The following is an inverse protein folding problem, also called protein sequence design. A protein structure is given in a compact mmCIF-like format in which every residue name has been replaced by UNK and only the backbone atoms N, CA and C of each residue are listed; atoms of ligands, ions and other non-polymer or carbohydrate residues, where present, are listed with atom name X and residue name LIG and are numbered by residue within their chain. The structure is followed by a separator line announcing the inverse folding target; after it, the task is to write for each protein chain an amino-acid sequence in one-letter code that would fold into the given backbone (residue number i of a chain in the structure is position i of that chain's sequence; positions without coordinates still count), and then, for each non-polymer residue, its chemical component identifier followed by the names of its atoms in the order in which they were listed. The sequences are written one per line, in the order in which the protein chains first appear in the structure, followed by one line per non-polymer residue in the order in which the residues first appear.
data_IF_108529294999
#
_entry.id   IF_108529294999
#
_cell.length_a   1.000
_cell.length_b   1.000
_cell.length_c   1.000
_cell.angle_alpha   90.00
_cell.angle_beta   90.00
_cell.angle_gamma   90.00
#
_symmetry.space_group_name_H-M   'P 1'
#
loop_
_entity.id
_entity.type
_entity.pdbx_description
1 polymer ?
#
# COMPACT_ATOMS: atom_id res chain seq x y z
N UNK A 1 -75.48 -20.47 16.07
CA UNK A 1 -74.93 -19.61 15.23
C UNK A 1 -73.20 -20.40 15.00
N UNK A 2 -72.74 -20.90 13.81
CA UNK A 2 -71.54 -21.70 13.77
C UNK A 2 -70.56 -20.31 13.81
N UNK A 3 -69.91 -20.29 14.72
CA UNK A 3 -68.09 -19.16 14.86
C UNK A 3 -67.95 -19.59 13.35
N UNK A 4 -68.18 -18.19 12.16
CA UNK A 4 -67.66 -18.46 11.33
C UNK A 4 -65.76 -18.34 11.05
N UNK A 5 -65.12 -18.28 12.17
CA UNK A 5 -63.75 -18.08 12.46
C UNK A 5 -63.03 -19.46 12.82
N UNK A 6 -63.97 -20.07 13.37
CA UNK A 6 -63.41 -21.85 13.54
C UNK A 6 -63.52 -22.84 12.62
N UNK A 7 -64.39 -22.42 11.29
CA UNK A 7 -64.62 -23.07 10.27
C UNK A 7 -63.45 -22.60 9.42
N UNK A 8 -63.25 -21.52 9.42
CA UNK A 8 -62.45 -20.59 8.11
C UNK A 8 -60.79 -20.87 9.04
N UNK A 9 -60.41 -21.32 10.38
CA UNK A 9 -59.16 -21.69 11.06
C UNK A 9 -58.52 -23.01 10.52
N UNK A 10 -60.08 -24.20 10.29
CA UNK A 10 -60.31 -25.61 9.55
C UNK A 10 -59.59 -25.54 8.28
N UNK A 11 -59.84 -24.78 7.55
CA UNK A 11 -59.67 -24.44 6.41
C UNK A 11 -58.71 -23.47 5.75
N UNK A 12 -57.92 -22.66 6.68
CA UNK A 12 -56.71 -22.23 7.06
C UNK A 12 -55.43 -23.36 7.46
N UNK A 13 -55.74 -23.92 7.94
CA UNK A 13 -55.40 -25.36 8.62
C UNK A 13 -54.48 -26.26 7.32
N UNK A 14 -55.67 -26.35 6.70
CA UNK A 14 -55.69 -27.47 5.02
C UNK A 14 -54.67 -26.47 4.12
N UNK A 15 -54.62 -25.60 4.39
CA UNK A 15 -53.30 -25.04 3.85
C UNK A 15 -54.05 -24.03 2.95
N UNK A 16 -55.61 -23.07 2.61
CA UNK A 16 -56.23 -22.64 1.72
C UNK A 16 -55.41 -20.69 2.26
N UNK A 17 -55.76 -20.14 0.89
CA UNK A 17 -54.61 -18.80 1.26
C UNK A 17 -55.87 -17.83 1.73
N UNK A 18 -55.97 -16.69 2.31
CA UNK A 18 -56.71 -15.45 2.90
C UNK A 18 -57.62 -15.31 1.54
N UNK A 19 -57.19 -15.08 0.94
CA UNK A 19 -57.94 -14.68 -0.30
C UNK A 19 -59.23 -15.55 -0.72
N UNK A 20 -59.22 -16.65 -0.75
CA UNK A 20 -59.84 -17.76 -1.21
C UNK A 20 -60.92 -18.17 0.36
N UNK A 21 -60.20 -17.95 1.40
CA UNK A 21 -60.90 -17.76 2.68
C UNK A 21 -61.85 -16.87 2.69
N UNK A 22 -61.99 -15.94 2.43
CA UNK A 22 -62.22 -14.23 2.45
C UNK A 22 -63.86 -14.82 1.96
N UNK A 23 -63.56 -15.03 0.57
CA UNK A 23 -64.53 -15.68 -0.57
C UNK A 23 -65.79 -16.14 -0.24
N UNK A 24 -65.01 -17.76 0.36
CA UNK A 24 -65.79 -18.85 0.86
C UNK A 24 -66.89 -18.24 1.92
N UNK A 25 -66.14 -17.35 2.77
CA UNK A 25 -66.78 -17.55 4.32
C UNK A 25 -67.42 -15.79 4.36
N UNK A 26 -67.66 -15.33 3.07
CA UNK A 26 -68.46 -13.95 2.81
C UNK A 26 -67.80 -12.71 3.89
N UNK A 27 -66.12 -12.72 3.91
CA UNK A 27 -65.94 -11.71 4.61
C UNK A 27 -64.63 -11.15 4.28
N UNK A 28 -64.15 -9.50 4.62
CA UNK A 28 -63.14 -8.82 3.99
C UNK A 28 -61.90 -10.27 4.35
N UNK A 29 -60.64 -9.75 3.49
CA UNK A 29 -59.20 -10.64 3.53
C UNK A 29 -58.76 -9.93 5.34
N UNK A 30 -59.22 -9.14 5.55
CA UNK A 30 -58.18 -7.93 6.80
C UNK A 30 -59.08 -8.89 7.83
N UNK A 31 -60.64 -9.38 8.10
CA UNK A 31 -61.16 -9.91 9.17
C UNK A 31 -60.05 -11.09 9.16
N UNK A 32 -59.89 -11.92 8.40
CA UNK A 32 -59.36 -13.43 7.60
C UNK A 32 -58.38 -12.97 8.93
N UNK A 33 -57.04 -12.31 8.50
CA UNK A 33 -55.97 -11.78 8.86
C UNK A 33 -56.06 -11.62 10.49
N UNK A 34 -57.26 -10.75 10.98
CA UNK A 34 -57.72 -10.09 12.11
C UNK A 34 -58.02 -11.53 13.13
N UNK A 35 -58.86 -12.51 12.55
CA UNK A 35 -58.99 -13.43 13.04
C UNK A 35 -57.66 -14.87 13.25
N UNK A 36 -56.93 -14.49 12.45
CA UNK A 36 -55.73 -15.36 12.62
C UNK A 36 -54.32 -14.53 13.96
N UNK A 37 -54.57 -13.62 14.09
CA UNK A 37 -54.28 -12.77 14.93
C UNK A 37 -55.00 -13.10 16.27
N UNK A 38 -56.22 -12.54 16.06
CA UNK A 38 -56.79 -12.56 17.50
C UNK A 38 -56.77 -14.17 18.11
N UNK A 39 -56.73 -15.30 17.80
CA UNK A 39 -57.25 -16.53 17.69
C UNK A 39 -55.79 -17.35 17.65
N UNK A 40 -54.45 -16.94 17.42
CA UNK A 40 -53.52 -17.57 17.35
C UNK A 40 -53.25 -18.63 16.19
N UNK A 41 -53.81 -18.40 15.14
CA UNK A 41 -53.50 -19.59 14.16
C UNK A 41 -52.53 -19.72 13.34
N UNK A 42 -52.31 -21.02 13.71
CA UNK A 42 -51.07 -20.77 13.25
C UNK A 42 -51.21 -22.45 11.93
N UNK A 43 -49.80 -22.34 11.28
CA UNK A 43 -50.07 -23.64 9.83
C UNK A 43 -48.56 -23.98 10.59
N UNK A 44 -48.32 -25.49 10.89
CA UNK A 44 -47.03 -26.20 10.14
C UNK A 44 -47.17 -25.90 8.77
N UNK A 45 -46.35 -25.15 8.30
CA UNK A 45 -45.43 -25.32 6.87
C UNK A 45 -45.17 -26.19 6.30
N UNK A 46 -45.95 -27.04 5.44
CA UNK A 46 -45.33 -27.93 4.58
C UNK A 46 -45.40 -27.27 3.56
N UNK A 47 -43.90 -27.35 2.79
CA UNK A 47 -43.59 -26.14 1.85
C UNK A 47 -44.51 -26.75 0.72
N UNK A 48 -44.84 -25.49 0.08
CA UNK A 48 -45.57 -25.16 -1.41
C UNK A 48 -44.90 -26.13 -2.72
N UNK A 49 -45.60 -27.32 -2.90
CA UNK A 49 -44.76 -27.75 -4.30
C UNK A 49 -45.39 -27.09 -5.55
N UNK A 50 -44.17 -26.59 -6.03
CA UNK A 50 -43.83 -25.71 -7.49
C UNK A 50 -45.09 -25.00 -8.01
N UNK A 51 -45.14 -23.67 -7.70
CA UNK A 51 -45.19 -22.55 -9.18
C UNK A 51 -44.12 -21.58 -8.92
N UNK A 52 -42.94 -22.14 -9.95
CA UNK A 52 -41.82 -21.29 -10.43
C UNK A 52 -42.88 -20.05 -11.71
N UNK A 53 -42.92 -18.93 -11.16
CA UNK A 53 -43.14 -17.94 -12.00
C UNK A 53 -41.89 -16.86 -12.82
N UNK A 54 -41.87 -17.71 -13.90
CA UNK A 54 -40.83 -16.71 -14.76
C UNK A 54 -39.72 -16.75 -14.71
N UNK A 55 -38.71 -17.91 -15.31
CA UNK A 55 -37.38 -17.87 -15.55
C UNK A 55 -37.60 -16.73 -16.74
N UNK A 56 -36.92 -15.56 -16.78
CA UNK A 56 -36.93 -14.49 -17.56
C UNK A 56 -35.99 -15.09 -18.31
N UNK A 57 -36.15 -14.97 -19.71
CA UNK A 57 -35.20 -15.47 -20.88
C UNK A 57 -34.05 -14.56 -20.81
N UNK A 58 -33.19 -14.92 -20.20
CA UNK A 58 -31.70 -13.99 -20.73
C UNK A 58 -31.46 -13.95 -22.16
N UNK A 59 -31.18 -12.87 -22.82
CA UNK A 59 -30.69 -12.65 -23.66
C UNK A 59 -31.55 -10.81 -24.35
N UNK A 60 -31.24 -10.71 -25.77
CA UNK A 60 -32.02 -9.88 -26.67
C UNK A 60 -33.23 -10.88 -27.06
N UNK A 61 -33.90 -10.29 -27.58
CA UNK A 61 -34.87 -11.07 -28.72
C UNK A 61 -34.32 -11.32 -29.51
N UNK A 62 -35.05 -12.37 -29.85
CA UNK A 62 -34.52 -13.43 -31.24
C UNK A 62 -34.95 -12.34 -32.60
N UNK A 63 -34.09 -12.34 -33.33
CA UNK A 63 -34.54 -11.02 -34.25
C UNK A 63 -33.63 -9.45 -34.03
N UNK A 64 -33.10 -9.49 -32.94
CA UNK A 64 -33.12 -7.90 -32.58
C UNK A 64 -31.97 -7.64 -33.96
N UNK A 65 -31.81 -6.42 -34.04
CA UNK A 65 -31.35 -5.60 -35.62
C UNK A 65 -30.73 -4.04 -34.83
N UNK A 66 -30.35 -4.15 -33.41
CA UNK A 66 -29.93 -2.87 -32.86
C UNK A 66 -28.23 -3.26 -32.90
N UNK A 67 -27.68 -4.28 -33.71
CA UNK A 67 -26.08 -4.30 -33.45
C UNK A 67 -25.99 -4.54 -35.17
N UNK A 68 -26.79 -4.51 -35.86
CA UNK A 68 -26.74 -4.40 -37.05
C UNK A 68 -25.85 -2.81 -38.03
N UNK A 69 -24.44 -3.77 -38.00
CA UNK A 69 -23.56 -1.94 -38.52
C UNK A 69 -22.95 -1.42 -37.20
N UNK A 70 -22.76 -2.12 -36.33
CA UNK A 70 -22.29 -2.00 -35.53
C UNK A 70 -20.57 -3.16 -35.43
N UNK A 71 -19.48 -2.58 -35.14
CA UNK A 71 -18.58 -3.44 -35.39
C UNK A 71 -17.85 -4.23 -33.96
N UNK A 72 -18.83 -4.33 -33.23
CA UNK A 72 -19.03 -5.07 -31.62
C UNK A 72 -17.93 -3.91 -31.40
N UNK A 73 -17.89 -3.57 -29.91
CA UNK A 73 -16.89 -3.50 -29.31
C UNK A 73 -17.09 -1.62 -28.75
N UNK A 74 -16.34 -1.82 -27.65
CA UNK A 74 -16.43 -0.08 -26.78
C UNK A 74 -16.24 0.87 -27.91
N UNK A 75 -16.52 2.11 -27.58
CA UNK A 75 -16.01 3.09 -29.11
C UNK A 75 -14.49 3.26 -28.73
N UNK A 76 -13.81 3.99 -29.96
CA UNK A 76 -12.97 4.17 -30.04
C UNK A 76 -12.72 5.36 -29.13
N UNK A 77 -11.49 5.56 -28.13
CA UNK A 77 -11.50 6.42 -27.26
C UNK A 77 -12.45 5.66 -25.70
N UNK A 78 -12.94 4.95 -25.51
CA UNK A 78 -13.76 3.94 -24.37
C UNK A 78 -12.87 3.37 -23.47
N UNK A 79 -12.61 4.42 -22.24
CA UNK A 79 -11.83 4.03 -20.76
C UNK A 79 -12.35 3.25 -19.73
N UNK A 80 -13.79 3.17 -20.01
CA UNK A 80 -14.69 2.79 -18.80
C UNK A 80 -14.50 1.33 -18.66
N UNK A 81 -13.55 0.64 -18.67
CA UNK A 81 -13.18 -0.39 -18.51
C UNK A 81 -11.16 -0.55 -18.14
N UNK A 82 -10.57 0.68 -17.97
CA UNK A 82 -9.13 0.49 -17.55
C UNK A 82 -9.36 0.36 -15.71
N UNK A 83 -9.11 -0.76 -15.31
CA UNK A 83 -8.74 -0.82 -13.82
C UNK A 83 -8.71 0.36 -13.04
N UNK A 84 -7.88 1.72 -13.51
CA UNK A 84 -7.55 2.27 -13.08
C UNK A 84 -8.58 3.83 -13.07
N UNK A 85 -9.16 3.66 -13.28
CA UNK A 85 -10.19 4.95 -13.74
C UNK A 85 -10.14 6.21 -13.77
N UNK A 86 -10.28 6.91 -12.59
CA UNK A 86 -10.13 8.10 -12.52
C UNK A 86 -8.56 8.62 -12.74
N UNK A 87 -7.57 8.26 -12.15
CA UNK A 87 -6.09 8.43 -12.11
C UNK A 87 -5.48 8.12 -13.89
N UNK A 88 -6.19 7.07 -14.29
CA UNK A 88 -5.81 7.22 -15.95
C UNK A 88 -5.18 8.38 -16.65
N UNK A 89 -6.09 9.39 -16.64
CA UNK A 89 -6.23 10.42 -17.14
C UNK A 89 -5.18 11.23 -17.00
N UNK A 90 -4.39 11.52 -15.49
CA UNK A 90 -3.21 12.10 -14.81
C UNK A 90 -1.84 11.38 -14.82
N UNK A 91 -1.98 9.43 -15.09
CA UNK A 91 -0.87 8.90 -14.14
C UNK A 91 -0.46 8.21 -15.66
N UNK A 92 1.24 8.19 -15.74
CA UNK A 92 1.61 7.21 -16.61
C UNK A 92 1.11 5.50 -16.07
N UNK A 93 1.08 5.02 -16.64
CA UNK A 93 0.96 3.10 -16.63
C UNK A 93 1.96 2.67 -15.63
N UNK A 94 3.23 2.83 -15.42
CA UNK A 94 4.07 2.37 -14.26
C UNK A 94 3.27 2.80 -13.11
N UNK A 95 3.03 4.18 -13.20
CA UNK A 95 2.47 4.89 -11.62
C UNK A 95 0.84 4.17 -11.27
N UNK A 96 0.12 3.54 -12.27
CA UNK A 96 -1.19 3.16 -11.99
C UNK A 96 -0.84 2.08 -11.44
N UNK A 97 0.11 1.06 -12.41
CA UNK A 97 0.45 -0.36 -11.56
C UNK A 97 0.86 -0.17 -9.99
N UNK A 98 1.61 0.73 -9.65
CA UNK A 98 2.36 0.63 -8.41
C UNK A 98 1.16 1.19 -7.50
N UNK A 99 0.49 1.80 -7.98
CA UNK A 99 -0.97 1.77 -6.90
C UNK A 99 -2.09 1.24 -6.99
N UNK A 100 -1.94 0.48 -8.10
CA UNK A 100 -2.92 -1.09 -7.59
C UNK A 100 -2.23 -2.12 -6.36
N UNK A 101 -0.75 -2.20 -6.53
CA UNK A 101 -0.26 -3.14 -5.82
C UNK A 101 0.05 -2.47 -4.26
N UNK A 102 -0.29 -0.99 -3.97
CA UNK A 102 -0.60 -0.16 -2.93
C UNK A 102 -2.10 -0.74 -1.99
N UNK A 103 -3.02 -0.61 -2.99
CA UNK A 103 -4.15 -1.05 -2.75
C UNK A 103 -4.48 -1.85 -2.02
N UNK A 104 -3.63 -3.08 -2.14
CA UNK A 104 -4.05 -4.47 -2.10
C UNK A 104 -3.07 -4.85 -0.58
N UNK A 105 -2.47 -3.95 -0.24
CA UNK A 105 -1.13 -3.78 1.17
C UNK A 105 -2.11 -3.58 2.18
N UNK A 106 -1.55 -3.53 3.47
CA UNK A 106 -2.24 -3.53 4.87
C UNK A 106 -1.57 -2.38 4.70
N UNK A 107 -1.49 -1.23 6.13
CA UNK A 107 -0.45 -0.28 6.26
C UNK A 107 0.58 -1.05 6.91
N UNK A 108 0.62 -1.84 7.50
CA UNK A 108 1.74 -2.56 8.37
C UNK A 108 2.65 -3.15 7.91
N UNK A 109 2.17 -3.69 6.07
CA UNK A 109 3.17 -4.06 5.15
C UNK A 109 3.55 -2.89 4.31
N UNK A 110 3.15 -1.76 3.89
CA UNK A 110 3.64 -0.48 3.53
C UNK A 110 4.66 0.20 4.04
N UNK A 111 5.04 0.30 5.80
CA UNK A 111 5.97 0.66 6.29
C UNK A 111 6.75 -0.55 6.24
N UNK A 112 6.31 -1.68 6.25
CA UNK A 112 7.52 -3.15 6.17
C UNK A 112 8.16 -2.37 4.55
N UNK A 113 7.97 -2.53 3.64
CA UNK A 113 8.43 -2.54 2.36
C UNK A 113 9.45 -1.25 2.48
N UNK A 114 9.20 -0.14 3.01
CA UNK A 114 9.49 0.91 2.99
C UNK A 114 10.86 1.46 4.07
N UNK A 115 10.83 0.19 5.51
CA UNK A 115 11.88 -0.35 6.33
C UNK A 115 12.89 -0.81 5.41
N UNK A 116 12.18 -1.91 4.63
CA UNK A 116 12.84 -2.54 3.63
C UNK A 116 14.14 -1.61 2.33
N UNK A 117 13.34 -1.11 1.97
CA UNK A 117 13.88 0.36 0.90
C UNK A 117 14.85 0.91 1.37
N UNK A 118 14.68 1.30 2.80
CA UNK A 118 15.28 2.14 3.62
C UNK A 118 16.57 1.83 3.43
N UNK A 119 16.72 0.73 4.28
CA UNK A 119 17.52 0.03 4.88
C UNK A 119 18.22 -0.36 3.47
N UNK A 120 18.12 -1.00 2.57
CA UNK A 120 18.86 -1.38 1.03
C UNK A 120 19.17 -0.27 0.40
N UNK A 121 18.93 1.17 0.28
CA UNK A 121 19.16 2.28 -0.26
C UNK A 121 20.43 2.57 1.13
N UNK A 122 20.29 2.39 2.44
CA UNK A 122 21.57 2.92 2.89
C UNK A 122 22.95 2.14 2.92
N UNK A 123 22.93 0.84 2.29
CA UNK A 123 23.68 -0.47 2.42
C UNK A 123 24.03 -0.17 1.16
N UNK A 124 23.21 0.35 0.41
CA UNK A 124 24.13 0.87 -1.31
C UNK A 124 25.02 2.01 -1.26
N UNK A 125 24.18 2.98 -0.36
CA UNK A 125 24.72 4.18 -0.15
C UNK A 125 26.23 4.60 0.69
N UNK A 126 26.25 3.53 1.73
CA UNK A 126 27.64 2.69 1.90
C UNK A 126 28.40 2.78 1.40
N UNK A 127 28.40 1.89 0.07
CA UNK A 127 28.89 1.30 -0.80
C UNK A 127 29.54 2.62 -2.08
N UNK A 128 28.53 3.19 -1.98
CA UNK A 128 28.90 4.35 -3.40
C UNK A 128 29.80 5.34 -2.69
N UNK A 129 29.44 6.06 -1.36
CA UNK A 129 30.30 6.86 -0.84
C UNK A 129 31.18 6.78 0.20
N UNK A 130 31.65 5.74 0.09
CA UNK A 130 32.90 5.28 0.85
C UNK A 130 34.02 6.02 0.45
N UNK A 131 34.89 6.79 1.41
CA UNK A 131 35.92 7.37 0.84
C UNK A 131 36.96 6.00 1.55
N UNK A 132 37.83 6.22 0.50
CA UNK A 132 38.85 4.66 1.29
C UNK A 132 40.24 5.40 1.49
N UNK A 133 41.05 6.39 1.10
CA UNK A 133 42.02 7.26 1.70
C UNK A 133 41.40 8.52 2.13
N UNK A 134 42.18 9.50 2.89
CA UNK A 134 42.52 10.69 3.44
C UNK A 134 42.38 11.95 2.00
N UNK A 135 43.49 11.43 1.53
CA UNK A 135 44.11 12.10 0.39
C UNK A 135 43.13 11.80 -0.73
N UNK A 136 42.13 11.22 -0.89
CA UNK A 136 41.48 10.76 -2.20
C UNK A 136 40.55 12.50 -2.38
N UNK A 137 40.78 12.54 -3.74
CA UNK A 137 40.04 13.60 -4.24
C UNK A 137 39.70 13.66 -5.86
N UNK A 138 37.98 13.83 -5.44
CA UNK A 138 37.26 13.14 -6.93
C UNK A 138 37.39 14.94 -7.88
N UNK A 139 38.13 14.67 -9.15
CA UNK A 139 37.53 15.75 -9.93
C UNK A 139 36.49 15.69 -10.91
N UNK A 140 35.50 16.89 -11.45
CA UNK A 140 34.57 16.28 -11.92
C UNK A 140 34.40 18.03 -13.06
N UNK A 141 34.31 17.44 -14.31
CA UNK A 141 34.13 18.86 -15.02
C UNK A 141 33.30 19.33 -14.95
N UNK A 142 33.30 20.35 -14.73
CA UNK A 142 31.80 21.19 -14.41
C UNK A 142 31.52 22.17 -15.40
N UNK A 143 32.80 22.57 -16.41
CA UNK A 143 32.29 23.57 -17.43
C UNK A 143 33.43 23.57 -18.59
N UNK A 144 33.37 22.89 -19.90
CA UNK A 144 34.36 23.26 -20.47
C UNK A 144 33.28 24.45 -22.17
N UNK A 145 34.28 25.59 -22.12
CA UNK A 145 33.98 26.18 -22.96
C UNK A 145 34.97 26.27 -23.89
N UNK A 146 34.58 26.56 -25.21
CA UNK A 146 35.31 26.85 -26.47
C UNK A 146 35.28 28.12 -27.22
N UNK A 147 36.11 28.90 -27.00
CA UNK A 147 36.24 29.88 -27.65
C UNK A 147 36.68 30.03 -29.16
N UNK A 148 36.37 30.06 -30.47
CA UNK A 148 36.89 30.40 -31.52
C UNK A 148 37.57 31.59 -31.98
N UNK A 149 38.38 32.06 -31.77
CA UNK A 149 38.73 32.98 -32.30
C UNK A 149 39.31 32.94 -33.48
N UNK A 150 39.58 34.36 -34.68
CA UNK A 150 39.96 34.80 -36.24
C UNK A 150 40.90 33.61 -36.22
N UNK A 151 41.87 33.37 -35.67
CA UNK A 151 43.24 32.58 -35.98
C UNK A 151 43.61 31.52 -35.11
N UNK A 152 42.75 31.30 -33.54
CA UNK A 152 43.19 30.20 -32.53
C UNK A 152 41.93 29.72 -31.61
N UNK A 153 41.36 28.71 -31.75
CA UNK A 153 40.61 28.00 -30.69
C UNK A 153 41.42 28.03 -29.31
N UNK A 154 40.81 28.69 -27.89
CA UNK A 154 40.76 28.84 -26.94
C UNK A 154 39.71 27.97 -26.40
N UNK A 155 40.35 27.06 -25.57
CA UNK A 155 39.35 26.10 -24.89
C UNK A 155 39.78 26.26 -23.07
N UNK A 156 39.06 26.79 -22.40
CA UNK A 156 38.29 27.10 -20.83
C UNK A 156 37.79 25.95 -20.15
N UNK A 157 38.44 25.00 -19.21
CA UNK A 157 38.20 23.75 -18.68
C UNK A 157 37.57 24.82 -17.42
N UNK A 158 36.99 23.77 -16.53
CA UNK A 158 36.45 24.66 -14.69
C UNK A 158 36.23 23.22 -14.39
N UNK A 159 36.53 23.21 -13.06
CA UNK A 159 36.50 21.71 -12.47
C UNK A 159 36.06 21.55 -11.05
N UNK A 160 35.23 20.96 -10.41
CA UNK A 160 34.69 20.76 -9.43
C UNK A 160 35.64 19.81 -8.39
N UNK A 161 35.96 20.38 -7.55
CA UNK A 161 36.75 19.51 -6.46
C UNK A 161 36.34 18.92 -5.23
N UNK A 162 36.36 17.51 -5.17
CA UNK A 162 35.40 17.36 -4.02
C UNK A 162 36.41 16.98 -3.03
N UNK A 163 37.19 17.25 -1.71
CA UNK A 163 37.64 16.68 -0.75
C UNK A 163 37.39 15.31 0.29
N UNK A 164 38.21 14.52 -0.25
CA UNK A 164 37.72 13.21 1.16
C UNK A 164 36.97 13.63 2.58
N UNK A 165 37.43 14.68 3.03
CA UNK A 165 36.89 15.06 4.22
C UNK A 165 35.26 15.65 4.29
N UNK A 166 35.21 16.38 3.09
CA UNK A 166 34.07 17.00 2.87
C UNK A 166 32.65 16.00 2.60
N UNK A 167 33.41 15.18 1.48
CA UNK A 167 32.01 13.66 1.52
C UNK A 167 32.05 13.10 2.37
N UNK A 168 33.26 12.72 3.43
CA UNK A 168 32.87 11.70 4.47
C UNK A 168 31.55 12.74 5.09
N UNK A 169 32.02 13.91 5.69
CA UNK A 169 30.60 15.09 6.75
C UNK A 169 29.59 14.74 5.79
N UNK A 170 29.34 15.32 4.42
CA UNK A 170 28.13 14.78 3.78
C UNK A 170 27.33 13.72 4.03
N UNK A 171 28.46 12.74 3.89
CA UNK A 171 27.56 11.23 4.02
C UNK A 171 27.20 10.61 5.34
N UNK A 172 27.66 11.46 6.08
CA UNK A 172 27.90 10.89 7.67
C UNK A 172 26.71 11.65 7.82
N UNK A 173 26.36 13.16 7.76
CA UNK A 173 25.01 13.93 7.61
C UNK A 173 24.12 13.40 7.38
N UNK A 174 23.68 12.78 5.48
CA UNK A 174 23.22 12.35 4.82
C UNK A 174 22.36 10.67 5.75
N UNK A 175 23.28 10.07 6.07
CA UNK A 175 23.63 8.80 6.94
C UNK A 175 22.53 9.20 7.93
N UNK A 176 23.10 9.77 9.09
CA UNK A 176 22.58 9.97 9.79
C UNK A 176 20.77 10.51 9.88
N UNK A 177 20.24 11.33 8.72
CA UNK A 177 18.94 11.69 8.44
C UNK A 177 18.00 10.19 8.53
N UNK A 178 18.78 9.13 7.25
CA UNK A 178 18.35 8.52 6.97
C UNK A 178 17.87 7.18 7.97
N UNK A 179 19.46 7.37 9.10
CA UNK A 179 19.17 6.61 9.87
C UNK A 179 18.17 6.88 11.02
N UNK A 180 17.94 8.12 10.99
CA UNK A 180 16.68 8.56 12.10
C UNK A 180 15.06 8.57 11.62
N UNK A 181 15.01 8.35 10.05
CA UNK A 181 14.20 7.79 9.10
C UNK A 181 13.80 6.65 9.48
N UNK A 182 14.95 5.86 9.88
CA UNK A 182 14.52 3.88 9.89
C UNK A 182 13.98 3.64 11.10
N UNK A 183 14.88 4.34 12.08
CA UNK A 183 14.18 4.18 12.94
C UNK A 183 12.55 4.64 13.58
N UNK A 184 12.29 5.64 13.08
CA UNK A 184 11.15 6.11 13.37
C UNK A 184 9.75 5.32 12.40
N UNK A 185 10.46 4.60 11.53
CA UNK A 185 9.75 3.84 10.43
C UNK A 185 9.33 2.71 11.72
N UNK A 186 10.44 1.87 11.73
CA UNK A 186 10.74 0.99 12.62
C UNK A 186 9.51 1.20 14.04
N UNK A 187 9.81 2.03 14.66
CA UNK A 187 8.81 2.27 15.55
C UNK A 187 7.55 2.40 15.57
N UNK A 188 6.73 3.08 14.23
CA UNK A 188 5.19 2.80 13.38
C UNK A 188 5.10 1.21 12.94
N UNK A 189 6.37 0.76 12.68
CA UNK A 189 5.71 -1.14 12.56
C UNK A 189 5.80 -1.47 13.89
N UNK A 190 6.69 -1.47 14.62
CA UNK A 190 6.48 -2.18 16.02
C UNK A 190 5.17 -1.52 17.23
N UNK A 191 4.62 -0.43 16.31
CA UNK A 191 3.39 -0.01 17.16
C UNK A 191 2.01 -1.07 16.82
N UNK A 192 2.22 -1.20 15.23
CA UNK A 192 1.14 -1.76 14.27
C UNK A 192 0.92 -3.25 14.33
N UNK A 193 2.42 -3.83 14.42
CA UNK A 193 2.20 -5.25 14.04
C UNK A 193 2.23 -5.62 15.68
N UNK A 194 1.77 -7.12 15.28
CA UNK A 194 1.40 -8.07 16.19
C UNK A 194 2.73 -8.42 16.79
N UNK A 195 2.45 -8.58 18.37
CA UNK A 195 3.35 -9.16 19.15
C UNK A 195 4.49 -10.85 18.31
N UNK A 196 3.73 -11.48 17.76
CA UNK A 196 4.35 -12.91 17.46
C UNK A 196 4.77 -12.89 15.34
N UNK A 197 4.75 -11.49 14.95
CA UNK A 197 5.37 -10.72 13.78
C UNK A 197 6.76 -11.21 13.47
N UNK A 198 6.96 -12.47 12.96
CA UNK A 198 8.07 -13.20 12.46
C UNK A 198 8.87 -11.66 11.41
N UNK A 199 8.50 -10.54 11.32
CA UNK A 199 9.20 -9.65 11.02
C UNK A 199 9.99 -8.96 11.35
N UNK A 200 9.62 -9.01 13.17
CA UNK A 200 10.20 -8.31 14.49
C UNK A 200 11.70 -9.12 14.27
N UNK A 201 11.76 -10.10 14.13
CA UNK A 201 13.31 -10.84 14.36
C UNK A 201 13.77 -10.38 13.30
N UNK A 202 13.53 -10.03 12.35
CA UNK A 202 14.45 -9.42 10.89
C UNK A 202 14.74 -8.05 11.19
N UNK A 203 13.81 -7.28 12.30
CA UNK A 203 13.73 -5.63 12.26
C UNK A 203 15.21 -5.96 13.56
N UNK A 204 15.32 -6.70 14.62
CA UNK A 204 16.48 -6.68 15.49
C UNK A 204 17.66 -7.00 14.89
N UNK A 205 18.04 -8.34 13.68
CA UNK A 205 18.69 -8.45 12.91
C UNK A 205 19.49 -7.44 12.05
N UNK A 206 18.16 -6.18 11.72
CA UNK A 206 18.77 -4.75 10.70
C UNK A 206 19.53 -4.26 11.72
N UNK A 207 19.15 -3.91 13.07
CA UNK A 207 19.48 -3.37 14.55
C UNK A 207 20.60 -3.46 14.59
N UNK A 208 20.88 -4.97 14.60
CA UNK A 208 22.33 -5.50 15.62
C UNK A 208 22.98 -4.99 14.09
N UNK A 209 22.99 -5.36 12.91
CA UNK A 209 23.94 -4.96 11.42
C UNK A 209 24.23 -3.35 11.92
N UNK A 210 23.42 -2.58 11.83
CA UNK A 210 23.55 -1.12 11.69
C UNK A 210 24.65 -0.87 13.51
N UNK A 211 24.29 -1.55 14.23
CA UNK A 211 25.48 -1.37 15.04
C UNK A 211 26.71 -1.99 15.21
N UNK A 212 26.54 -3.01 14.41
CA UNK A 212 28.08 -3.62 14.23
C UNK A 212 29.18 -2.59 12.99
N UNK A 213 28.05 -2.18 12.18
CA UNK A 213 28.51 -1.37 11.09
C UNK A 213 29.35 -0.04 12.11
N UNK A 214 28.52 0.48 12.78
CA UNK A 214 28.25 1.94 13.94
C UNK A 214 30.18 1.86 13.96
N UNK A 215 30.08 0.88 15.26
CA UNK A 215 31.01 0.18 15.91
C UNK A 215 32.38 0.07 14.81
N UNK A 216 32.45 -0.72 13.89
CA UNK A 216 33.68 -0.89 13.17
C UNK A 216 33.80 0.53 12.80
N UNK A 217 32.99 2.15 12.45
CA UNK A 217 33.08 2.93 12.03
C UNK A 217 33.82 4.08 13.30
N UNK A 218 33.73 3.59 14.11
CA UNK A 218 34.03 4.44 15.41
C UNK A 218 35.86 3.69 15.72
N UNK A 219 35.68 2.50 15.58
CA UNK A 219 36.73 1.85 15.46
C UNK A 219 38.01 2.37 14.63
N UNK A 220 37.24 2.33 13.07
CA UNK A 220 38.84 2.77 11.95
C UNK A 220 38.64 4.58 12.42
N UNK A 221 37.80 5.28 13.37
CA UNK A 221 38.24 6.26 13.87
C UNK A 221 39.16 6.83 14.90
N UNK A 222 39.30 5.94 15.49
CA UNK A 222 40.07 5.88 17.02
C UNK A 222 41.94 5.54 16.64
N UNK A 223 41.58 4.74 15.53
CA UNK A 223 43.12 4.58 14.90
C UNK A 223 43.57 6.21 14.40
N UNK A 224 43.20 6.81 14.35
CA UNK A 224 43.63 8.06 13.65
C UNK A 224 43.50 9.28 14.79
N UNK A 225 43.55 8.91 15.80
CA UNK A 225 44.21 9.95 16.96
C UNK A 225 45.54 10.20 16.92
N UNK A 226 45.80 11.29 16.74
CA UNK A 226 47.45 12.07 17.18
C UNK A 226 47.96 11.64 18.44
N UNK A 227 48.99 10.87 18.36
CA UNK A 227 49.24 10.73 19.88
C UNK A 227 49.95 11.61 20.51
N UNK A 228 50.17 11.88 21.52
CA UNK A 228 50.78 12.99 22.70
C UNK A 228 51.69 13.01 22.92
N UNK A 229 52.65 13.30 21.95
CA UNK A 229 54.17 12.97 22.91
C UNK A 229 54.58 14.27 23.87
N UNK A 230 54.68 13.93 25.05
CA UNK A 230 55.40 14.51 26.09
C UNK A 230 56.26 14.61 26.44
N UNK A 231 57.19 15.31 25.53
CA UNK A 231 58.86 15.48 25.97
C UNK A 231 59.15 16.11 26.87
N UNK A 232 59.19 15.32 28.33
CA UNK A 232 59.90 15.89 29.35
C UNK A 232 61.50 16.19 29.27
N UNK A 233 61.48 17.45 29.51
CA UNK A 233 63.54 17.86 29.79
C UNK A 233 63.85 17.07 31.17
N UNK A 234 64.46 16.58 30.70
CA UNK A 234 65.42 16.05 31.98
C UNK A 234 66.50 16.78 32.98
N UNK A 235 65.73 17.95 33.89
CA UNK A 235 66.80 18.25 34.77
C UNK A 235 67.76 19.49 34.29
N UNK A 236 66.82 20.69 34.49
CA UNK A 236 67.76 22.10 34.86
C UNK A 236 68.13 21.49 36.66
N UNK A 237 69.07 20.92 36.73
CA UNK A 237 69.71 20.75 38.09
C UNK A 237 70.47 21.82 38.05
N UNK A 238 69.49 23.37 38.88
CA UNK A 238 70.34 24.50 39.32
C UNK A 238 68.95 24.66 40.81
N UNK A 239 70.05 24.31 41.49
CA UNK A 239 69.56 25.03 42.94
C UNK A 239 69.07 24.05 44.17
#
# INVERSE_FOLDING_TARGET
MVDKHIQAYKDYAKGMKYKDLAEKYGVSVNTIKSWKQRHGWQRKKGAPLKKGVHTKKVGAPLGNKNALGNNGGAPKGNQNAVTHGFFSKFLPEETLSIMEGIQERSPVDMIWDQIQIQYAAIIRAQKIMFVSDKQEMIKELKKKKSVLSETNEVEEEEFEFQFSWDRHATFLNAQSRAMAELRNLIKQFDELAHSEDERRLKLEHMRLNINKKKIEIEELTEEDKPFEITIVNKGDDSD
#
